data_IF_699571965486
#
_entry.id   IF_699571965486
#
_cell.length_a   1.000
_cell.length_b   1.000
_cell.length_c   1.000
_cell.angle_alpha   90.00
_cell.angle_beta   90.00
_cell.angle_gamma   90.00
#
_symmetry.space_group_name_H-M   'P 1'
#
loop_
_entity.id
_entity.type
_entity.pdbx_description
1 polymer ?
#
# COMPACT_ATOMS: atom_id res chain seq x y z
N UNK A 1 22.81 -2.93 -19.41
CA UNK A 1 23.19 -1.52 -18.31
C UNK A 1 22.46 -1.18 -17.45
N UNK A 2 21.36 -0.95 -17.50
CA UNK A 2 20.56 -0.25 -16.25
C UNK A 2 19.78 -1.57 -15.19
N UNK A 3 19.35 -2.81 -15.37
CA UNK A 3 18.82 -3.79 -15.08
C UNK A 3 19.97 -4.07 -14.02
N UNK A 4 18.84 -3.93 -12.78
CA UNK A 4 19.72 -4.78 -11.74
C UNK A 4 21.05 -3.79 -10.58
N UNK A 5 20.67 -2.24 -11.88
CA UNK A 5 22.00 -1.18 -11.00
C UNK A 5 21.17 -0.43 -9.83
N UNK A 6 21.52 -0.27 -8.91
CA UNK A 6 20.56 0.93 -7.96
C UNK A 6 20.85 2.28 -7.82
N UNK A 7 19.96 3.08 -8.05
CA UNK A 7 20.29 4.12 -7.72
C UNK A 7 20.15 5.18 -6.64
N UNK A 8 20.57 6.34 -5.94
CA UNK A 8 20.68 6.75 -4.55
C UNK A 8 19.56 7.79 -5.24
N UNK A 9 18.44 8.24 -4.62
CA UNK A 9 17.89 9.51 -4.18
C UNK A 9 17.98 10.18 -3.18
N UNK A 10 17.93 11.65 -3.32
CA UNK A 10 18.68 12.22 -2.05
C UNK A 10 17.40 13.46 -1.99
N UNK A 11 17.16 14.01 -0.96
CA UNK A 11 16.41 15.18 -0.92
C UNK A 11 16.56 16.29 -0.05
N UNK A 12 17.34 17.73 -0.55
CA UNK A 12 18.06 18.72 0.44
C UNK A 12 16.65 19.43 0.81
N UNK A 13 16.55 19.47 2.58
CA UNK A 13 18.18 19.54 3.34
C UNK A 13 17.94 17.91 3.84
N UNK A 14 18.69 16.96 3.79
CA UNK A 14 18.70 15.89 4.35
C UNK A 14 19.22 15.70 6.07
N UNK A 15 17.52 15.77 6.64
CA UNK A 15 17.98 15.50 8.29
C UNK A 15 17.73 14.23 8.73
N UNK A 16 17.21 12.79 8.29
CA UNK A 16 17.93 12.06 8.92
C UNK A 16 18.29 10.96 7.73
N UNK A 17 18.24 10.10 8.35
CA UNK A 17 18.90 8.85 7.10
C UNK A 17 17.93 8.26 6.30
N UNK A 18 16.67 8.29 6.50
CA UNK A 18 15.45 8.09 5.31
C UNK A 18 16.00 9.02 4.38
N UNK A 19 16.41 10.08 4.77
CA UNK A 19 16.25 11.47 3.11
C UNK A 19 17.26 10.99 2.30
N UNK A 20 18.08 9.76 2.25
CA UNK A 20 18.96 9.10 1.05
C UNK A 20 18.10 7.45 1.07
N UNK A 21 17.60 7.20 -0.02
CA UNK A 21 17.37 5.83 -0.30
C UNK A 21 17.78 5.70 -1.99
N UNK A 22 17.74 3.86 -1.77
CA UNK A 22 18.34 3.03 -2.97
C UNK A 22 16.93 2.45 -3.66
N UNK A 23 16.87 3.25 -4.97
CA UNK A 23 15.79 2.43 -5.81
C UNK A 23 16.40 1.76 -6.86
N UNK A 24 15.21 0.46 -7.68
CA UNK A 24 15.77 0.55 -9.68
C UNK A 24 14.84 1.55 -10.16
N UNK A 25 15.83 1.77 -10.74
CA UNK A 25 15.75 2.80 -11.82
C UNK A 25 14.85 2.13 -13.25
N UNK A 26 13.72 3.16 -13.22
CA UNK A 26 12.75 2.50 -14.41
C UNK A 26 12.68 3.48 -15.60
N UNK A 27 12.85 3.44 -17.01
CA UNK A 27 12.94 4.30 -17.71
C UNK A 27 11.71 4.90 -18.33
N UNK A 28 11.50 6.37 -18.03
CA UNK A 28 10.35 6.74 -18.35
C UNK A 28 10.51 8.08 -19.61
N UNK A 29 9.30 8.54 -20.45
CA UNK A 29 9.71 9.03 -21.11
C UNK A 29 8.91 10.48 -20.52
N UNK A 30 10.22 11.45 -20.40
CA UNK A 30 9.77 12.66 -19.61
C UNK A 30 11.52 13.42 -18.89
N UNK A 31 10.85 14.55 -18.30
CA UNK A 31 12.14 15.31 -17.45
C UNK A 31 12.23 15.36 -15.75
N UNK A 32 10.85 14.58 -15.89
CA UNK A 32 10.64 14.77 -14.38
C UNK A 32 11.01 13.15 -13.26
N UNK A 33 11.64 13.11 -12.06
CA UNK A 33 11.53 11.71 -11.63
C UNK A 33 10.44 11.37 -11.02
N UNK A 34 9.86 10.10 -11.36
CA UNK A 34 8.50 9.45 -11.01
C UNK A 34 9.04 9.14 -9.18
N UNK A 35 8.49 9.28 -8.25
CA UNK A 35 8.55 8.72 -6.80
C UNK A 35 7.48 8.78 -6.02
N UNK A 36 7.88 7.18 -5.63
CA UNK A 36 6.48 6.24 -4.81
C UNK A 36 5.76 6.63 -3.75
N UNK A 37 4.80 7.52 -3.94
CA UNK A 37 4.02 8.16 -2.74
C UNK A 37 4.58 8.02 -1.30
N UNK A 38 4.45 6.48 -0.86
CA UNK A 38 4.66 6.02 0.34
C UNK A 38 6.54 6.47 0.72
N UNK A 39 6.84 6.53 0.27
CA UNK A 39 8.01 7.36 0.62
C UNK A 39 8.46 9.01 0.59
N UNK A 40 7.12 9.48 0.33
CA UNK A 40 7.01 10.85 0.22
C UNK A 40 7.01 11.57 1.79
N UNK A 41 6.72 10.24 2.82
CA UNK A 41 6.98 11.40 4.33
C UNK A 41 8.32 11.34 4.26
N UNK A 42 9.10 9.64 4.34
CA UNK A 42 10.28 10.00 4.36
C UNK A 42 11.40 10.46 4.10
N UNK A 43 11.58 11.19 3.01
CA UNK A 43 12.04 12.47 2.08
C UNK A 43 11.19 13.73 2.60
N UNK A 44 10.38 13.71 3.18
CA UNK A 44 9.42 15.12 3.39
C UNK A 44 8.82 15.82 2.22
N UNK A 45 8.75 15.21 1.00
CA UNK A 45 8.61 15.56 0.26
C UNK A 45 7.21 15.71 -0.58
N UNK A 46 7.41 17.02 -1.25
CA UNK A 46 5.54 17.15 -1.81
C UNK A 46 5.93 17.30 -3.19
N UNK A 47 5.02 17.54 -4.14
CA UNK A 47 4.91 16.94 -5.86
C UNK A 47 4.49 18.51 -6.39
N UNK A 48 4.43 20.25 -6.10
CA UNK A 48 4.65 21.57 -5.75
C UNK A 48 5.99 21.76 -6.97
N UNK A 49 6.81 21.20 -6.88
CA UNK A 49 8.07 21.65 -7.51
C UNK A 49 9.28 21.42 -6.94
N UNK A 50 9.27 20.65 -6.02
CA UNK A 50 10.46 19.50 -5.10
C UNK A 50 11.56 19.01 -6.39
N UNK A 51 13.00 18.99 -5.98
CA UNK A 51 14.04 18.61 -6.74
C UNK A 51 14.63 17.54 -6.05
N UNK A 52 15.68 16.29 -6.72
CA UNK A 52 15.53 15.31 -6.02
C UNK A 52 16.99 15.22 -6.65
N UNK A 53 18.17 14.67 -6.21
CA UNK A 53 19.54 14.66 -6.83
C UNK A 53 19.54 13.00 -6.92
N UNK A 54 20.08 12.66 -8.16
CA UNK A 54 20.58 11.02 -8.41
C UNK A 54 22.05 10.88 -8.36
N UNK A 55 21.60 9.97 -7.50
CA UNK A 55 23.56 9.36 -7.33
C UNK A 55 23.83 8.13 -7.78
N UNK A 56 24.85 7.55 -8.84
CA UNK A 56 25.43 6.38 -9.11
C UNK A 56 26.38 5.77 -8.41
N UNK A 57 26.18 4.51 -7.77
CA UNK A 57 27.06 3.74 -7.07
C UNK A 57 27.84 3.02 -8.07
N UNK A 58 29.11 3.50 -8.25
CA UNK A 58 29.96 3.03 -8.91
C UNK A 58 30.77 1.42 -9.00
N UNK A 59 31.08 1.26 -7.34
CA UNK A 59 32.04 0.02 -7.53
C UNK A 59 30.77 -0.94 -7.15
N UNK A 60 31.14 -2.20 -6.87
CA UNK A 60 30.36 -3.54 -6.73
C UNK A 60 29.94 -3.39 -5.79
N UNK A 61 31.26 -2.93 -4.23
CA UNK A 61 30.92 -3.12 -2.73
C UNK A 61 29.44 -1.66 -2.60
N UNK A 62 29.41 -0.97 -3.22
CA UNK A 62 28.75 0.36 -3.25
C UNK A 62 27.43 -0.39 -3.81
N UNK A 63 27.30 -1.01 -4.74
CA UNK A 63 25.79 -1.26 -5.24
C UNK A 63 25.51 -2.77 -4.52
N UNK A 64 26.29 -3.16 -3.76
CA UNK A 64 25.97 -4.30 -2.29
C UNK A 64 25.55 -3.66 -1.34
N UNK A 65 25.95 -2.53 -0.84
CA UNK A 65 25.42 -1.53 0.37
C UNK A 65 23.96 -0.95 0.08
N UNK A 66 24.05 0.03 -1.43
CA UNK A 66 22.75 0.16 -2.07
C UNK A 66 21.36 -0.88 -1.63
N UNK A 67 21.85 -2.08 -2.17
CA UNK A 67 20.83 -2.95 -2.54
C UNK A 67 20.71 -3.73 -0.64
N UNK A 68 21.58 -4.01 -0.35
CA UNK A 68 21.19 -4.97 0.88
C UNK A 68 20.88 -3.38 2.31
N UNK A 69 21.23 -2.49 2.41
CA UNK A 69 20.65 -1.21 3.52
C UNK A 69 20.46 -0.34 2.96
N UNK A 70 20.33 0.28 1.76
CA UNK A 70 19.82 1.30 1.51
C UNK A 70 18.32 1.25 0.49
N UNK A 71 18.08 0.11 0.06
CA UNK A 71 17.10 -0.28 -0.55
C UNK A 71 15.57 0.77 0.22
N UNK A 72 14.50 1.06 -0.50
CA UNK A 72 13.28 1.46 0.17
C UNK A 72 12.82 0.73 1.25
N UNK A 73 12.74 -0.31 0.43
CA UNK A 73 11.84 -2.10 0.60
C UNK A 73 12.71 -2.14 2.16
N UNK A 74 13.58 -1.90 2.78
CA UNK A 74 14.08 -2.35 3.89
C UNK A 74 14.37 -1.37 4.87
N UNK A 75 13.67 -0.17 4.36
CA UNK A 75 13.38 1.09 5.21
C UNK A 75 11.81 1.76 5.53
N UNK A 76 11.55 0.42 6.03
CA UNK A 76 9.78 0.53 6.37
C UNK A 76 9.75 1.30 7.77
N UNK A 77 11.12 0.95 8.70
CA UNK A 77 10.45 1.71 10.02
C UNK A 77 11.22 2.82 10.33
N UNK A 78 10.99 3.54 11.33
CA UNK A 78 11.74 4.66 11.36
C UNK A 78 12.77 4.72 12.78
N UNK A 79 14.14 5.03 12.37
CA UNK A 79 14.81 4.48 13.51
C UNK A 79 14.90 5.31 14.42
N UNK A 80 13.98 6.35 14.77
CA UNK A 80 13.89 7.12 15.94
C UNK A 80 13.35 6.53 17.06
N UNK A 81 12.10 5.83 16.54
CA UNK A 81 11.10 5.02 17.43
C UNK A 81 10.21 3.68 17.06
N UNK A 82 10.98 3.25 16.11
CA UNK A 82 10.81 2.21 15.61
C UNK A 82 9.23 1.85 14.90
N UNK A 83 8.94 2.85 15.07
CA UNK A 83 7.40 2.80 14.38
C UNK A 83 7.16 2.61 12.62
N UNK A 84 5.77 2.32 12.25
CA UNK A 84 5.96 2.16 10.28
C UNK A 84 6.41 3.80 9.76
N UNK A 85 7.32 4.15 9.04
CA UNK A 85 7.26 5.59 8.40
C UNK A 85 6.74 5.56 6.88
N UNK A 86 6.51 4.10 6.25
CA UNK A 86 5.80 3.83 5.17
C UNK A 86 4.05 3.82 5.26
N UNK A 87 3.58 5.00 5.79
CA UNK A 87 2.17 5.02 6.30
C UNK A 87 1.33 5.39 4.95
N UNK A 88 0.34 5.20 4.13
CA UNK A 88 -0.61 5.64 3.29
C UNK A 88 -0.78 7.07 4.04
N UNK A 89 -0.82 7.78 2.96
CA UNK A 89 -0.92 9.25 3.46
C UNK A 89 -2.72 9.75 2.51
N UNK A 90 -3.22 11.06 2.92
CA UNK A 90 -4.04 11.87 2.20
C UNK A 90 -5.09 10.73 1.30
N UNK A 91 -5.21 10.80 0.05
CA UNK A 91 -5.84 10.10 -0.70
C UNK A 91 -6.20 8.81 -0.50
N UNK A 92 -5.17 8.12 -0.36
CA UNK A 92 -5.18 6.69 -0.09
C UNK A 92 -5.83 6.19 1.20
N UNK A 93 -5.90 7.30 2.04
CA UNK A 93 -6.54 6.59 3.67
C UNK A 93 -7.92 7.41 3.21
N UNK A 94 -8.43 8.42 2.26
CA UNK A 94 -9.60 8.65 2.08
C UNK A 94 -10.20 7.64 1.40
N UNK A 95 -9.25 6.68 0.50
CA UNK A 95 -10.25 5.70 -0.36
C UNK A 95 -10.70 4.56 0.17
N UNK A 96 -9.46 4.20 1.79
CA UNK A 96 -10.11 3.52 2.21
C UNK A 96 -10.79 3.03 3.23
N UNK A 97 -10.81 4.40 3.40
CA UNK A 97 -11.85 4.92 4.63
C UNK A 97 -13.86 4.82 4.00
N UNK A 98 -13.37 5.14 2.72
CA UNK A 98 -14.68 5.74 1.83
C UNK A 98 -14.80 3.81 1.50
N UNK A 99 -14.32 2.90 1.18
CA UNK A 99 -14.30 2.02 0.96
C UNK A 99 -14.86 0.83 2.32
N UNK A 100 -14.59 1.38 3.53
CA UNK A 100 -15.17 0.84 4.45
C UNK A 100 -16.25 1.21 5.32
N UNK A 101 -16.66 2.67 4.83
CA UNK A 101 -17.97 3.36 5.07
C UNK A 101 -19.18 2.45 5.38
N UNK A 102 -20.35 2.76 6.12
CA UNK A 102 -20.95 1.50 6.97
C UNK A 102 -22.54 2.57 6.66
N UNK A 103 -23.43 2.15 5.62
CA UNK A 103 -24.61 3.00 5.65
C UNK A 103 -25.45 2.72 7.01
N UNK A 104 -26.71 2.83 7.09
CA UNK A 104 -27.65 2.70 8.04
C UNK A 104 -28.16 1.36 7.28
N UNK A 105 -28.29 0.42 8.49
CA UNK A 105 -28.78 -1.10 8.75
C UNK A 105 -30.07 -1.04 7.95
N UNK A 106 -30.29 -1.80 6.83
CA UNK A 106 -31.47 -2.69 6.34
C UNK A 106 -31.74 -4.07 7.04
N UNK A 107 -32.95 -3.92 7.50
CA UNK A 107 -33.51 -5.35 8.25
C UNK A 107 -33.23 -6.88 6.91
N UNK A 108 -33.71 -6.64 5.88
CA UNK A 108 -33.21 -7.74 4.72
C UNK A 108 -31.88 -7.55 4.21
N UNK A 109 -31.04 -8.81 4.76
CA UNK A 109 -29.57 -8.60 4.09
C UNK A 109 -29.46 -9.70 3.39
N UNK A 110 -28.80 -9.64 1.52
CA UNK A 110 -28.41 -10.77 0.90
C UNK A 110 -27.85 -11.52 1.80
N UNK A 111 -27.30 -12.54 1.32
CA UNK A 111 -26.01 -13.64 1.89
C UNK A 111 -25.22 -14.13 0.32
N UNK A 112 -24.38 -13.89 0.78
CA UNK A 112 -22.93 -14.17 -0.35
C UNK A 112 -21.95 -15.27 0.38
N UNK A 113 -21.96 -16.40 -0.51
CA UNK A 113 -20.79 -17.50 -0.41
C UNK A 113 -19.97 -17.41 -0.68
N UNK A 114 -19.63 -16.68 -2.04
CA UNK A 114 -17.96 -16.69 -2.43
C UNK A 114 -18.28 -14.98 -2.76
N UNK A 115 -16.57 -14.47 -2.94
CA UNK A 115 -16.23 -12.95 -3.45
C UNK A 115 -16.71 -12.84 -4.58
N UNK A 116 -16.68 -14.06 -5.47
CA UNK A 116 -16.84 -13.59 -7.01
C UNK A 116 -18.48 -13.12 -7.25
N UNK A 117 -19.86 -13.92 -6.51
CA UNK A 117 -21.00 -13.31 -6.56
C UNK A 117 -21.05 -11.53 -5.87
N UNK A 118 -20.50 -11.53 -4.67
CA UNK A 118 -20.39 -10.10 -4.23
C UNK A 118 -19.95 -8.87 -5.45
N UNK A 119 -18.41 -9.50 -5.88
CA UNK A 119 -17.97 -8.65 -7.82
C UNK A 119 -18.59 -8.49 -8.38
N UNK A 120 -19.81 -9.50 -9.02
CA UNK A 120 -20.66 -9.69 -9.79
C UNK A 120 -21.94 -8.50 -9.81
N UNK A 121 -22.13 -8.47 -8.44
CA UNK A 121 -23.81 -7.79 -8.00
C UNK A 121 -22.94 -6.32 -8.16
N UNK A 122 -22.01 -6.18 -7.40
CA UNK A 122 -20.93 -5.13 -7.48
C UNK A 122 -21.55 -4.19 -9.17
N UNK A 123 -20.55 -5.04 -10.10
CA UNK A 123 -20.58 -4.91 -11.68
C UNK A 123 -21.38 -4.73 -12.26
N UNK A 124 -22.99 -5.60 -11.86
CA UNK A 124 -24.46 -5.08 -12.36
C UNK A 124 -25.28 -3.71 -11.47
N UNK A 125 -24.47 -3.61 -10.86
CA UNK A 125 -25.04 -2.14 -10.07
C UNK A 125 -26.35 -2.29 -9.28
N UNK A 126 -26.54 -3.91 -8.77
CA UNK A 126 -27.76 -4.31 -7.85
C UNK A 126 -26.86 -3.90 -6.53
N UNK A 127 -25.95 -4.06 -5.84
CA UNK A 127 -25.17 -3.48 -5.12
C UNK A 127 -24.51 -2.11 -5.08
N UNK A 128 -24.49 -1.56 -3.80
CA UNK A 128 -23.41 -0.55 -3.82
C UNK A 128 -22.60 -0.91 -2.79
N UNK A 129 -21.15 -0.51 -2.52
CA UNK A 129 -20.23 -0.52 -2.00
C UNK A 129 -20.19 -0.71 -0.42
N UNK A 130 -21.21 0.17 0.32
CA UNK A 130 -21.80 0.12 1.31
C UNK A 130 -22.33 -0.51 1.93
N UNK A 131 -23.55 -1.01 0.89
CA UNK A 131 -24.65 -2.09 1.10
C UNK A 131 -24.39 -3.20 2.18
N UNK A 132 -25.33 -3.26 3.30
CA UNK A 132 -24.76 -4.71 4.21
C UNK A 132 -25.04 -5.47 3.89
N UNK A 133 -24.36 -6.94 3.79
CA UNK A 133 -24.05 -7.87 3.39
C UNK A 133 -24.24 -8.85 4.29
N UNK A 134 -24.37 -10.24 4.08
CA UNK A 134 -23.79 -11.11 5.16
C UNK A 134 -22.97 -11.93 4.10
N UNK A 135 -21.87 -12.07 4.40
CA UNK A 135 -20.55 -13.16 3.96
C UNK A 135 -20.41 -13.98 5.15
N UNK A 136 -20.65 -15.63 3.99
CA UNK A 136 -19.70 -16.92 4.77
C UNK A 136 -18.65 -16.86 4.42
N UNK A 137 -17.42 -16.02 6.09
CA UNK A 137 -16.04 -16.59 6.20
C UNK A 137 -15.28 -18.08 6.67
N UNK A 138 -14.37 -18.32 6.10
CA UNK A 138 -13.52 -19.24 6.56
C UNK A 138 -12.96 -18.60 8.09
N UNK A 139 -13.21 -18.76 9.16
CA UNK A 139 -12.48 -18.81 10.25
C UNK A 139 -11.28 -19.91 11.16
N UNK A 140 -10.40 -19.83 11.26
CA UNK A 140 -9.39 -20.97 11.98
C UNK A 140 -9.30 -20.79 13.05
N UNK A 141 -10.00 -21.41 13.85
CA UNK A 141 -10.29 -21.36 15.60
C UNK A 141 -8.96 -22.03 15.97
N UNK A 142 -8.43 -21.53 17.28
CA UNK A 142 -7.25 -21.44 17.96
C UNK A 142 -6.90 -22.94 18.17
N UNK A 143 -7.52 -24.22 17.63
CA UNK A 143 -7.27 -25.95 17.35
C UNK A 143 -6.82 -25.86 16.29
N UNK A 144 -6.86 -25.07 15.11
CA UNK A 144 -6.58 -25.60 13.96
C UNK A 144 -7.78 -25.74 13.09
N UNK A 145 -9.03 -25.93 13.21
CA UNK A 145 -9.69 -26.11 12.84
C UNK A 145 -10.33 -25.68 11.66
N UNK A 146 -10.75 -25.43 10.92
CA UNK A 146 -11.43 -24.22 9.68
C UNK A 146 -13.25 -24.26 10.32
N UNK A 147 -13.65 -23.07 10.22
CA UNK A 147 -14.98 -23.18 10.70
C UNK A 147 -15.62 -22.00 9.80
N UNK A 148 -16.76 -22.41 9.59
CA UNK A 148 -17.46 -21.44 8.62
C UNK A 148 -18.91 -20.18 9.40
N UNK A 149 -18.29 -19.19 9.58
CA UNK A 149 -18.95 -18.33 10.28
C UNK A 149 -19.08 -16.93 9.40
N UNK A 150 -20.78 -16.89 9.28
CA UNK A 150 -21.46 -15.92 8.76
C UNK A 150 -21.23 -14.43 9.17
N UNK A 151 -21.14 -13.94 8.72
CA UNK A 151 -20.30 -11.87 9.43
C UNK A 151 -21.30 -11.17 8.51
N UNK A 152 -21.77 -9.73 9.15
CA UNK A 152 -22.13 -9.25 8.33
C UNK A 152 -21.07 -8.22 8.22
N UNK A 153 -20.92 -7.98 6.38
CA UNK A 153 -20.04 -7.19 6.46
C UNK A 153 -20.62 -5.78 5.31
N UNK A 154 -19.48 -5.20 4.29
CA UNK A 154 -20.32 -4.89 3.25
C UNK A 154 -19.32 -5.07 2.54
N UNK A 155 -19.48 -5.30 0.84
CA UNK A 155 -18.56 -5.46 -0.17
C UNK A 155 -17.66 -4.38 -0.32
N UNK A 156 -17.33 -3.04 0.40
CA UNK A 156 -16.08 -2.73 0.60
C UNK A 156 -15.25 -3.05 0.96
N UNK A 157 -15.25 -3.58 2.44
CA UNK A 157 -14.46 -4.32 3.24
C UNK A 157 -14.10 -5.53 3.05
N UNK A 158 -15.32 -6.59 1.83
CA UNK A 158 -14.81 -7.77 1.49
C UNK A 158 -13.55 -7.25 0.51
N UNK A 159 -13.77 -6.41 -0.28
CA UNK A 159 -12.20 -6.38 -1.56
C UNK A 159 -11.60 -6.00 -0.40
N UNK A 160 -11.48 -5.00 0.33
CA UNK A 160 -10.01 -4.59 1.09
C UNK A 160 -9.47 -5.99 1.55
N UNK A 161 -10.73 -6.88 2.09
CA UNK A 161 -9.87 -8.28 2.89
C UNK A 161 -9.16 -8.94 1.71
N UNK A 162 -10.18 -9.00 0.71
CA UNK A 162 -9.27 -9.92 -0.15
C UNK A 162 -7.79 -9.77 -1.00
N UNK A 163 -7.48 -8.50 -0.87
CA UNK A 163 -6.76 -7.54 -1.44
C UNK A 163 -5.51 -7.92 -0.19
N UNK A 164 -6.04 -8.29 1.05
CA UNK A 164 -4.32 -8.38 2.01
C UNK A 164 -4.65 -9.37 2.92
N UNK A 165 -5.05 -10.55 2.00
CA UNK A 165 -5.21 -11.99 2.46
C UNK A 165 -3.93 -12.36 1.76
#
# INVERSE_FOLDING_TARGET
VIKEHPVLLNRAPTLHRLGIQAFEPVLIEGKAIQLHPLVCTAFNADFDGDQMAVHVPISLEAQLEARVLMMSINNVLSPSNGRPIIVPSKDIVLGIYYLTLQQLKKDDLPLFCAFCEVEHSLNNGTLHIHSHIKYKMEHINSDGNIQYKTICTTPGRLILWTKTK
#
